data_IF_570449188577
#
_entry.id   IF_570449188577
#
_cell.length_a   1.000
_cell.length_b   1.000
_cell.length_c   1.000
_cell.angle_alpha   90.00
_cell.angle_beta   90.00
_cell.angle_gamma   90.00
#
_symmetry.space_group_name_H-M   'P 1'
#
loop_
_entity.id
_entity.type
_entity.pdbx_description
1 polymer ?
#
# COMPACT_ATOMS: atom_id res chain seq x y z
N UNK A 1 -5.49 30.00 -6.74
CA UNK A 1 -5.37 28.70 -5.51
C UNK A 1 -3.85 27.92 -6.25
N UNK A 2 -3.08 27.80 -5.80
CA UNK A 2 -1.79 27.12 -6.18
C UNK A 2 -1.86 25.85 -6.16
N UNK A 3 -1.42 25.10 -7.60
CA UNK A 3 -1.71 23.95 -7.18
C UNK A 3 -0.46 23.05 -6.50
N UNK A 4 -0.88 22.68 -5.48
CA UNK A 4 0.05 22.11 -4.45
C UNK A 4 0.60 20.51 -5.22
N UNK A 5 1.70 20.69 -5.80
CA UNK A 5 2.19 19.79 -6.56
C UNK A 5 2.61 18.65 -5.46
N UNK A 6 2.44 17.59 -5.92
CA UNK A 6 2.00 16.18 -4.71
C UNK A 6 3.60 16.45 -4.40
N UNK A 7 4.69 16.28 -5.54
CA UNK A 7 6.09 16.03 -4.65
C UNK A 7 6.32 17.51 -3.47
N UNK A 8 6.04 18.60 -3.70
CA UNK A 8 5.84 19.27 -2.65
C UNK A 8 5.37 19.09 -1.23
N UNK A 9 4.49 18.87 -1.79
CA UNK A 9 3.36 18.16 -0.02
C UNK A 9 4.14 17.34 0.55
N UNK A 10 4.43 16.01 -0.08
CA UNK A 10 5.28 15.39 0.26
C UNK A 10 6.35 15.66 0.95
N UNK A 11 7.22 16.41 0.98
CA UNK A 11 8.44 16.76 0.88
C UNK A 11 8.49 18.00 2.46
N UNK A 12 7.56 18.72 2.22
CA UNK A 12 6.94 19.30 3.65
C UNK A 12 6.05 18.06 4.50
N UNK A 13 5.23 17.38 4.10
CA UNK A 13 5.11 16.07 5.46
C UNK A 13 6.31 15.59 6.07
N UNK A 14 7.15 14.58 5.07
CA UNK A 14 7.97 14.17 5.31
C UNK A 14 9.09 15.23 6.15
N UNK A 15 9.25 16.08 5.90
CA UNK A 15 10.25 17.13 6.76
C UNK A 15 9.62 17.45 8.14
N UNK A 16 7.82 17.54 8.17
CA UNK A 16 6.90 17.29 9.48
C UNK A 16 7.33 16.29 10.19
N UNK A 17 7.86 15.29 9.57
CA UNK A 17 7.44 13.66 10.86
C UNK A 17 8.64 13.32 10.31
N UNK A 18 9.69 13.24 9.81
CA UNK A 18 10.90 12.95 10.03
C UNK A 18 11.56 12.06 11.35
N UNK A 19 11.32 12.00 12.50
CA UNK A 19 11.65 11.29 13.74
C UNK A 19 10.65 10.14 13.76
N UNK A 20 9.40 10.20 13.21
CA UNK A 20 8.76 9.06 12.90
C UNK A 20 9.47 8.13 12.05
N UNK A 21 9.77 8.79 11.40
CA UNK A 21 10.59 7.84 9.57
C UNK A 21 11.76 7.40 9.89
N UNK A 22 12.88 8.18 11.04
CA UNK A 22 13.92 7.49 11.68
C UNK A 22 13.84 6.36 12.87
N UNK A 23 12.81 6.81 13.37
CA UNK A 23 12.74 5.46 14.70
C UNK A 23 11.76 4.14 13.33
N UNK A 24 10.76 4.46 12.22
CA UNK A 24 10.70 3.60 11.70
C UNK A 24 12.16 2.43 11.08
N UNK A 25 12.61 3.43 10.61
CA UNK A 25 14.19 2.77 9.93
C UNK A 25 14.95 2.33 10.89
N UNK A 26 15.02 2.72 12.00
CA UNK A 26 16.16 2.21 13.01
C UNK A 26 14.98 0.96 13.94
N UNK A 27 14.08 1.05 13.76
CA UNK A 27 12.99 -0.29 14.06
C UNK A 27 12.96 -1.25 12.93
N UNK A 28 13.11 -1.09 12.00
CA UNK A 28 13.13 -2.63 10.93
C UNK A 28 14.76 -2.67 10.45
N UNK A 29 15.58 -1.49 10.65
CA UNK A 29 17.08 -2.52 10.50
C UNK A 29 17.37 -3.58 12.14
N UNK A 30 16.48 -2.79 13.38
CA UNK A 30 16.67 -4.02 14.38
C UNK A 30 15.92 -5.20 14.19
N UNK A 31 14.89 -5.19 13.19
CA UNK A 31 14.11 -6.44 13.32
C UNK A 31 14.91 -7.18 11.78
N UNK A 32 15.63 -6.73 11.39
CA UNK A 32 15.96 -7.35 10.14
C UNK A 32 17.62 -8.13 10.63
N UNK A 33 17.94 -7.32 11.80
CA UNK A 33 19.25 -7.82 12.36
C UNK A 33 18.87 -9.30 13.60
N UNK A 34 17.63 -8.92 13.77
CA UNK A 34 17.35 -10.20 14.61
C UNK A 34 17.07 -11.43 13.52
N UNK A 35 16.31 -10.90 12.64
CA UNK A 35 16.04 -12.38 11.52
C UNK A 35 17.39 -12.29 11.00
N UNK A 36 18.33 -12.23 10.90
CA UNK A 36 19.61 -12.54 10.18
C UNK A 36 20.14 -13.49 11.30
N UNK A 37 20.08 -13.20 12.96
CA UNK A 37 20.47 -13.79 14.07
C UNK A 37 20.26 -15.13 14.27
N UNK A 38 18.93 -15.25 13.77
CA UNK A 38 17.66 -16.68 13.68
C UNK A 38 17.63 -17.39 12.62
N UNK A 39 18.43 -17.13 11.39
CA UNK A 39 19.09 -18.01 10.43
C UNK A 39 20.18 -18.72 10.79
N UNK A 40 20.99 -18.29 11.28
CA UNK A 40 21.98 -18.90 11.75
C UNK A 40 22.01 -19.78 13.38
N UNK A 41 20.88 -19.53 14.05
CA UNK A 41 20.33 -20.70 15.04
C UNK A 41 19.80 -21.66 14.74
N UNK A 42 18.87 -21.21 13.27
CA UNK A 42 18.19 -22.14 12.80
C UNK A 42 19.29 -23.81 12.25
N UNK A 43 20.85 -23.00 11.80
CA UNK A 43 21.65 -24.38 11.26
C UNK A 43 22.41 -24.83 12.69
N UNK A 44 22.43 -24.65 14.18
CA UNK A 44 22.66 -25.26 15.28
C UNK A 44 21.38 -26.00 15.62
N UNK A 45 20.28 -25.81 15.33
CA UNK A 45 19.42 -26.23 15.74
C UNK A 45 19.12 -27.50 14.98
N UNK A 46 19.07 -27.62 13.50
CA UNK A 46 19.64 -28.86 12.75
C UNK A 46 20.77 -30.38 12.80
N UNK A 47 22.00 -29.26 13.20
CA UNK A 47 22.86 -30.00 13.54
C UNK A 47 22.76 -30.72 15.02
N UNK A 48 22.37 -30.48 16.25
CA UNK A 48 21.90 -30.66 17.40
C UNK A 48 20.76 -32.30 17.27
N UNK A 49 19.52 -31.71 16.38
CA UNK A 49 19.12 -32.72 16.15
C UNK A 49 18.94 -33.70 15.53
N UNK A 50 19.61 -33.43 14.32
CA UNK A 50 20.64 -34.84 13.73
C UNK A 50 21.83 -35.49 14.86
N UNK A 51 22.01 -35.27 15.71
CA UNK A 51 22.49 -35.74 16.93
C UNK A 51 22.07 -36.38 17.95
N UNK A 52 20.51 -36.25 17.76
CA UNK A 52 19.35 -37.18 18.41
C UNK A 52 19.20 -36.78 20.16
N UNK A 53 19.70 -34.96 19.97
CA UNK A 53 18.99 -34.71 21.44
C UNK A 53 17.92 -33.35 20.81
N UNK A 54 16.91 -33.21 21.25
CA UNK A 54 16.20 -32.27 21.34
C UNK A 54 16.41 -31.09 22.73
N UNK A 55 17.78 -30.50 21.96
CA UNK A 55 18.11 -29.18 23.57
C UNK A 55 17.03 -28.32 23.82
N UNK A 56 16.61 -28.40 25.53
CA UNK A 56 15.37 -27.24 25.14
C UNK A 56 15.88 -25.81 25.59
N UNK A 57 17.60 -25.61 25.98
CA UNK A 57 17.84 -24.53 25.81
C UNK A 57 17.77 -23.31 24.83
N UNK A 58 18.31 -23.96 23.61
CA UNK A 58 18.05 -23.29 22.52
C UNK A 58 16.93 -22.80 21.76
N UNK A 59 16.01 -24.15 22.08
CA UNK A 59 14.44 -23.77 21.32
C UNK A 59 14.18 -22.73 22.37
N UNK A 60 14.71 -22.14 23.19
CA UNK A 60 13.88 -20.98 24.60
C UNK A 60 14.62 -20.15 24.16
N UNK A 61 15.67 -19.98 23.64
CA UNK A 61 16.47 -18.94 22.90
C UNK A 61 16.05 -18.37 21.82
N UNK A 62 15.32 -19.18 20.81
CA UNK A 62 14.90 -19.29 19.46
C UNK A 62 13.35 -18.52 19.54
N UNK A 63 12.67 -18.80 20.54
CA UNK A 63 11.39 -18.46 21.33
C UNK A 63 11.15 -16.83 21.81
N UNK A 64 12.21 -16.45 22.65
CA UNK A 64 12.75 -15.23 23.20
C UNK A 64 12.92 -14.72 22.08
N UNK A 65 13.73 -14.84 21.08
CA UNK A 65 14.47 -14.26 19.71
C UNK A 65 13.34 -13.66 18.79
N UNK A 66 12.24 -14.60 18.61
CA UNK A 66 11.07 -14.32 18.03
C UNK A 66 9.99 -13.60 18.67
N UNK A 67 10.27 -13.79 20.11
CA UNK A 67 9.37 -12.56 20.66
C UNK A 67 9.49 -11.30 20.30
N UNK A 68 11.27 -11.30 20.78
CA UNK A 68 11.85 -10.36 20.69
C UNK A 68 11.47 -9.43 19.23
N UNK A 69 11.57 -10.09 17.91
CA UNK A 69 11.37 -9.60 16.34
C UNK A 69 9.94 -9.31 16.30
N UNK A 70 9.06 -9.70 17.47
CA UNK A 70 7.26 -9.53 17.56
C UNK A 70 6.80 -7.89 18.17
N UNK A 71 7.53 -8.13 18.87
CA UNK A 71 7.72 -6.70 19.74
C UNK A 71 8.62 -5.23 19.01
N UNK A 72 9.49 -5.71 18.52
CA UNK A 72 10.03 -4.45 17.87
C UNK A 72 9.77 -4.41 16.78
N UNK A 73 8.59 -5.16 15.90
CA UNK A 73 7.59 -5.22 15.01
C UNK A 73 6.16 -4.68 15.18
N UNK A 74 5.25 -4.78 16.35
CA UNK A 74 4.34 -3.95 16.95
C UNK A 74 5.55 -2.82 17.40
N UNK A 75 6.11 -2.35 18.02
CA UNK A 75 6.32 -0.59 18.25
C UNK A 75 6.75 -0.13 17.04
N UNK A 76 7.44 -1.09 15.97
CA UNK A 76 7.09 -0.09 14.35
C UNK A 76 5.88 0.46 14.00
N UNK A 77 4.95 -0.30 14.33
CA UNK A 77 3.67 -0.53 13.82
C UNK A 77 2.79 0.35 14.84
N UNK A 78 3.64 0.13 16.41
CA UNK A 78 2.45 1.86 16.65
C UNK A 78 3.13 2.99 16.41
N UNK A 79 4.43 3.29 16.51
CA UNK A 79 5.17 4.28 16.43
C UNK A 79 4.70 5.23 14.42
N UNK A 80 4.84 3.90 13.37
CA UNK A 80 3.76 4.35 12.18
C UNK A 80 2.36 4.83 11.64
N UNK A 81 1.64 4.46 13.09
CA UNK A 81 0.35 4.54 13.12
C UNK A 81 -0.19 5.49 13.90
N UNK A 82 0.63 6.08 14.67
CA UNK A 82 0.90 7.39 15.79
C UNK A 82 1.00 8.54 14.89
N UNK A 83 2.23 8.68 13.97
CA UNK A 83 2.40 9.21 12.69
C UNK A 83 1.57 9.72 11.67
N UNK A 84 0.63 8.33 11.11
CA UNK A 84 -0.39 8.62 10.42
C UNK A 84 -1.72 9.41 10.85
N UNK A 85 -1.87 9.27 12.76
CA UNK A 85 -2.84 10.00 13.00
C UNK A 85 -2.70 10.74 13.24
N UNK A 86 -1.34 11.45 13.26
CA UNK A 86 -1.21 13.57 13.64
C UNK A 86 -1.02 13.61 12.37
N UNK A 87 -0.49 13.15 11.08
CA UNK A 87 -0.75 13.86 9.39
C UNK A 87 -2.10 14.03 9.24
N UNK A 88 -2.92 13.02 9.43
CA UNK A 88 -4.59 12.89 9.23
C UNK A 88 -4.76 14.25 9.78
N UNK A 89 -4.33 14.33 11.18
CA UNK A 89 -4.93 15.62 11.91
C UNK A 89 -4.55 17.10 11.68
N UNK A 90 -3.31 17.01 11.07
CA UNK A 90 -3.23 18.17 10.64
C UNK A 90 -3.44 18.52 9.23
N UNK A 91 -3.64 17.61 8.63
CA UNK A 91 -4.35 17.65 7.19
C UNK A 91 -5.76 18.07 6.92
N UNK A 92 -6.46 17.31 8.21
CA UNK A 92 -7.99 18.30 8.41
C UNK A 92 -7.94 19.53 9.31
N UNK A 93 -7.21 19.89 10.26
CA UNK A 93 -6.74 21.29 10.12
C UNK A 93 -6.34 22.16 9.39
N UNK A 94 -5.80 21.97 8.33
CA UNK A 94 -5.46 22.67 7.08
C UNK A 94 -6.71 22.94 5.74
N UNK A 95 -7.23 21.70 5.97
CA UNK A 95 -8.29 22.12 5.05
C UNK A 95 -9.49 23.06 6.32
N UNK A 96 -10.03 22.91 7.18
CA UNK A 96 -10.54 23.03 7.50
C UNK A 96 -10.27 24.68 7.96
N UNK A 97 -9.44 25.43 7.62
CA UNK A 97 -8.54 26.63 7.73
C UNK A 97 -9.16 27.42 6.53
N UNK A 98 -8.63 26.33 5.24
CA UNK A 98 -8.92 26.38 3.81
C UNK A 98 -10.48 26.55 3.50
N UNK A 99 -10.89 26.09 4.16
CA UNK A 99 -12.83 26.29 3.99
C UNK A 99 -13.35 27.51 5.05
N UNK A 100 -12.81 28.01 5.54
CA UNK A 100 -12.98 29.35 6.53
C UNK A 100 -12.20 30.52 5.52
N UNK A 101 -11.50 30.39 4.76
CA UNK A 101 -10.38 31.31 4.39
C UNK A 101 -11.04 31.10 2.88
N UNK A 102 -12.15 30.33 2.31
CA UNK A 102 -12.10 30.15 0.66
C UNK A 102 -13.41 31.33 0.55
N UNK A 103 -13.20 31.74 -0.52
CA UNK A 103 -14.55 32.75 -1.43
C UNK A 103 -16.15 32.34 -0.93
N UNK A 104 -17.13 33.02 -0.27
CA UNK A 104 -18.21 32.75 -0.24
C UNK A 104 -19.06 32.36 -1.25
N UNK A 105 -18.78 32.62 -2.50
CA UNK A 105 -18.93 32.38 -3.90
C UNK A 105 -18.92 30.55 -4.51
N UNK A 106 -17.96 30.66 -4.05
CA UNK A 106 -17.48 29.09 -3.61
C UNK A 106 -17.96 28.05 -2.49
N UNK A 107 -18.07 28.58 -1.51
CA UNK A 107 -18.75 28.12 -0.13
C UNK A 107 -20.19 27.82 -0.56
N UNK A 108 -21.11 28.99 -0.71
CA UNK A 108 -22.47 28.71 -0.83
C UNK A 108 -22.53 27.61 -2.02
N UNK A 109 -21.71 27.27 -2.75
CA UNK A 109 -21.78 26.28 -3.70
C UNK A 109 -22.07 24.82 -3.38
N UNK A 110 -21.28 24.49 -2.20
CA UNK A 110 -21.02 23.48 -1.78
C UNK A 110 -21.67 23.25 -0.41
N UNK A 111 -22.42 21.63 -0.69
CA UNK A 111 -23.66 21.48 0.89
C UNK A 111 -22.81 21.21 1.73
N UNK A 112 -22.96 20.89 2.82
CA UNK A 112 -22.65 20.59 4.09
C UNK A 112 -22.20 19.19 4.32
N UNK A 113 -22.86 18.28 3.44
CA UNK A 113 -22.89 16.75 3.22
C UNK A 113 -21.17 17.07 2.03
N UNK A 114 -21.38 17.76 1.46
CA UNK A 114 -19.74 17.76 1.10
C UNK A 114 -18.41 18.02 1.46
N UNK A 115 -18.80 19.19 2.47
CA UNK A 115 -17.59 19.46 2.89
C UNK A 115 -17.28 18.34 3.92
N UNK A 116 -18.01 17.97 4.88
CA UNK A 116 -18.11 16.69 5.72
C UNK A 116 -17.29 15.65 5.29
N UNK A 117 -17.74 15.23 3.97
CA UNK A 117 -16.91 13.87 3.51
C UNK A 117 -15.16 14.02 2.79
N UNK A 118 -15.54 15.57 2.23
CA UNK A 118 -13.91 15.97 2.35
C UNK A 118 -13.09 16.27 3.38
N UNK A 119 -13.72 16.59 4.14
CA UNK A 119 -13.00 16.75 5.79
C UNK A 119 -12.54 15.52 6.43
N UNK A 120 -13.25 14.27 5.69
CA UNK A 120 -13.52 13.18 6.45
C UNK A 120 -12.81 12.14 5.80
N UNK A 121 -13.81 12.44 4.90
CA UNK A 121 -13.15 10.91 4.28
C UNK A 121 -11.96 11.12 3.29
N UNK A 122 -12.15 12.19 2.29
CA UNK A 122 -11.13 12.59 1.61
C UNK A 122 -9.73 12.98 1.90
N UNK A 123 -9.81 13.29 3.41
CA UNK A 123 -8.48 14.02 4.15
C UNK A 123 -8.03 12.66 4.86
N UNK A 124 -8.72 11.75 4.97
CA UNK A 124 -8.04 10.31 5.97
C UNK A 124 -7.37 9.69 4.68
N UNK A 125 -7.92 9.47 3.17
CA UNK A 125 -7.31 9.04 2.52
C UNK A 125 -6.21 9.22 1.70
N UNK A 126 -5.72 10.82 1.50
CA UNK A 126 -5.20 11.08 1.82
C UNK A 126 -3.81 11.65 2.36
N UNK A 127 -3.83 11.38 3.59
CA UNK A 127 -2.98 11.05 4.81
C UNK A 127 -2.55 9.78 4.74
N UNK A 128 -3.53 8.69 4.37
CA UNK A 128 -2.89 7.31 4.20
C UNK A 128 -2.02 6.95 3.63
N UNK A 129 -2.45 7.70 2.20
CA UNK A 129 -2.02 7.20 1.06
C UNK A 129 -0.27 7.96 1.43
N UNK A 130 -0.16 9.24 1.78
CA UNK A 130 1.13 10.13 1.59
C UNK A 130 1.73 9.10 3.07
N UNK A 131 1.09 8.77 3.82
CA UNK A 131 2.06 8.20 4.85
C UNK A 131 2.58 6.87 4.72
N UNK A 132 1.50 6.21 3.32
CA UNK A 132 2.48 4.80 3.14
C UNK A 132 3.27 5.38 2.48
N UNK A 133 3.19 5.61 1.68
CA UNK A 133 4.87 6.13 0.40
C UNK A 133 5.40 6.47 1.49
N UNK A 134 5.65 7.76 2.17
CA UNK A 134 6.92 8.12 3.17
C UNK A 134 7.56 6.66 4.03
N UNK A 135 6.63 6.41 4.92
CA UNK A 135 6.97 5.10 5.60
C UNK A 135 7.29 3.72 4.75
N UNK A 136 6.37 3.47 4.01
CA UNK A 136 7.14 2.83 2.92
C UNK A 136 7.97 2.56 1.91
N UNK A 137 8.71 3.89 1.78
CA UNK A 137 9.37 3.81 0.78
C UNK A 137 10.73 4.02 1.14
N UNK A 138 11.03 4.51 2.60
CA UNK A 138 11.86 4.80 3.09
C UNK A 138 11.92 3.27 4.00
N UNK A 139 11.08 2.55 4.34
CA UNK A 139 11.84 1.49 4.74
C UNK A 139 11.60 0.41 3.65
N UNK A 140 11.02 0.55 2.56
CA UNK A 140 12.11 -0.42 1.41
C UNK A 140 13.13 -0.45 1.31
N UNK A 141 14.05 0.98 0.69
CA UNK A 141 15.56 1.25 0.92
C UNK A 141 16.26 1.25 1.88
N UNK A 142 15.57 1.01 3.11
CA UNK A 142 16.66 0.68 4.13
C UNK A 142 16.22 -1.03 4.43
N UNK A 143 15.62 -1.28 4.24
CA UNK A 143 15.65 -2.99 4.02
C UNK A 143 16.35 -3.93 2.92
N UNK A 144 16.27 -3.26 1.66
CA UNK A 144 17.21 -3.51 0.62
C UNK A 144 18.48 -2.84 0.95
N UNK A 145 18.99 -1.65 1.51
CA UNK A 145 20.61 -1.39 1.47
C UNK A 145 20.77 -2.02 3.02
N UNK A 146 20.07 -2.49 3.89
CA UNK A 146 21.10 -3.65 4.69
C UNK A 146 20.84 -4.77 4.21
N UNK A 147 19.85 -5.47 3.36
CA UNK A 147 20.20 -6.91 3.03
C UNK A 147 21.43 -7.26 2.23
N UNK A 148 21.68 -6.58 1.23
CA UNK A 148 22.60 -6.26 0.14
C UNK A 148 23.61 -5.98 1.23
N UNK A 149 23.82 -4.95 1.95
CA UNK A 149 25.18 -5.05 3.03
C UNK A 149 25.39 -6.28 3.83
N UNK A 150 24.17 -6.75 3.82
CA UNK A 150 24.09 -8.26 4.95
C UNK A 150 25.11 -9.62 4.39
N UNK A 151 24.22 -9.16 2.88
CA UNK A 151 24.95 -10.27 1.69
C UNK A 151 26.37 -10.14 1.31
N UNK A 152 26.61 -9.25 1.43
CA UNK A 152 28.01 -8.69 1.49
C UNK A 152 29.11 -9.01 2.24
N UNK A 153 28.54 -8.99 3.66
CA UNK A 153 29.42 -9.43 4.73
C UNK A 153 29.83 -10.97 4.96
N UNK A 154 28.58 -11.59 4.51
CA UNK A 154 28.84 -13.34 4.52
C UNK A 154 29.39 -13.46 3.24
N UNK A 155 29.38 -13.54 2.34
CA UNK A 155 30.41 -14.08 1.56
C UNK A 155 30.12 -13.12 -0.02
N UNK A 156 31.51 -12.44 -0.34
CA UNK A 156 31.23 -11.82 -1.34
C UNK A 156 31.33 -12.38 -3.00
N UNK A 157 31.56 -13.89 -2.53
CA UNK A 157 31.25 -14.79 -4.19
C UNK A 157 29.31 -14.66 -4.53
N UNK A 158 29.14 -15.92 -3.68
CA UNK A 158 27.47 -15.55 -3.40
C UNK A 158 26.21 -14.54 -3.79
N UNK A 159 27.28 -13.47 -2.83
CA UNK A 159 26.13 -12.08 -2.73
C UNK A 159 26.42 -11.46 -4.24
N UNK A 160 27.46 -11.67 -4.99
CA UNK A 160 27.56 -11.38 -7.03
C UNK A 160 26.41 -12.09 -7.52
N UNK A 161 26.71 -13.43 -7.41
CA UNK A 161 25.53 -14.17 -8.15
C UNK A 161 24.80 -13.94 -7.81
N UNK A 162 23.95 -13.52 -6.47
CA UNK A 162 22.66 -13.28 -6.27
C UNK A 162 22.19 -11.94 -6.42
N UNK A 163 22.82 -11.02 -6.33
CA UNK A 163 22.63 -10.19 -6.76
C UNK A 163 22.53 -9.61 -8.62
N UNK A 164 23.06 -10.19 -8.95
CA UNK A 164 23.07 -10.69 -10.33
C UNK A 164 21.69 -10.97 -10.78
N UNK A 165 20.99 -11.73 -10.08
CA UNK A 165 19.62 -12.09 -9.81
C UNK A 165 18.37 -11.21 -9.83
N UNK A 166 18.54 -10.47 -8.90
CA UNK A 166 18.22 -9.53 -8.65
C UNK A 166 17.21 -8.76 -9.56
N UNK A 167 18.42 -7.83 -10.73
CA UNK A 167 17.85 -7.15 -11.58
C UNK A 167 16.72 -7.52 -12.59
N UNK A 168 17.08 -8.98 -13.18
CA UNK A 168 15.91 -9.25 -14.12
C UNK A 168 14.83 -10.42 -13.67
N UNK A 169 14.77 -9.95 -12.04
CA UNK A 169 13.34 -10.26 -11.20
C UNK A 169 12.97 -9.39 -11.05
N UNK A 170 13.56 -7.87 -10.71
CA UNK A 170 13.18 -6.85 -10.69
C UNK A 170 12.24 -6.17 -11.73
N UNK A 171 12.67 -6.27 -12.76
CA UNK A 171 12.34 -6.19 -13.73
C UNK A 171 10.96 -7.06 -14.35
N UNK A 172 11.31 -8.24 -14.42
CA UNK A 172 9.90 -9.01 -14.40
C UNK A 172 8.49 -8.43 -13.55
N UNK A 173 8.77 -9.20 -12.17
CA UNK A 173 7.71 -8.51 -11.37
C UNK A 173 7.39 -6.96 -11.24
N UNK A 174 7.84 -5.52 -11.86
CA UNK A 174 7.88 -4.59 -12.37
C UNK A 174 6.46 -4.41 -13.36
N UNK A 175 7.05 -5.59 -14.85
CA UNK A 175 6.46 -5.81 -15.62
C UNK A 175 5.02 -6.02 -15.90
N UNK A 176 4.81 -7.10 -14.46
CA UNK A 176 3.78 -7.93 -14.40
C UNK A 176 2.78 -6.87 -13.24
N UNK A 177 3.84 -6.47 -12.99
CA UNK A 177 2.84 -5.37 -11.30
C UNK A 177 2.33 -3.96 -11.85
N UNK A 178 2.96 -3.73 -13.42
CA UNK A 178 2.55 -2.64 -14.35
C UNK A 178 1.52 -3.02 -15.29
N UNK A 179 1.14 -3.89 -15.51
CA UNK A 179 0.06 -4.77 -16.19
C UNK A 179 -0.84 -5.02 -15.42
N UNK A 180 -0.58 -5.38 -13.90
CA UNK A 180 -1.62 -5.81 -12.85
C UNK A 180 -2.32 -3.63 -12.69
N UNK A 181 -1.69 -3.14 -12.20
CA UNK A 181 -2.12 -2.02 -11.63
C UNK A 181 -2.77 -1.21 -13.16
N UNK A 182 -2.32 -1.41 -14.22
CA UNK A 182 -3.21 -1.25 -15.44
C UNK A 182 -4.69 -1.30 -15.71
N UNK A 183 -4.61 -3.07 -15.69
CA UNK A 183 -5.99 -3.92 -15.82
C UNK A 183 -6.94 -3.53 -14.31
N UNK A 184 -6.30 -2.90 -13.65
CA UNK A 184 -7.30 -2.40 -12.24
C UNK A 184 -7.87 -1.21 -12.39
N UNK A 185 -7.00 -0.29 -12.89
CA UNK A 185 -7.43 1.13 -13.77
C UNK A 185 -8.43 1.30 -14.63
N UNK A 186 -8.25 0.04 -15.58
CA UNK A 186 -9.42 -0.06 -16.65
C UNK A 186 -10.29 -0.60 -16.33
N UNK A 187 -10.48 -1.25 -15.01
CA UNK A 187 -12.19 -1.96 -14.43
C UNK A 187 -12.61 -0.62 -13.61
N UNK A 188 -11.45 -0.21 -12.98
CA UNK A 188 -12.79 1.22 -12.16
C UNK A 188 -12.65 2.18 -12.95
N UNK A 189 -12.10 2.39 -14.18
CA UNK A 189 -12.82 3.22 -15.34
C UNK A 189 -14.19 2.96 -16.05
N UNK A 190 -14.09 1.54 -16.21
CA UNK A 190 -15.74 1.05 -16.75
C UNK A 190 -16.36 0.94 -15.78
N UNK A 191 -16.47 0.70 -14.49
CA UNK A 191 -17.26 0.63 -13.43
C UNK A 191 -17.86 2.31 -13.46
N UNK A 192 -17.40 3.09 -13.14
CA UNK A 192 -17.03 4.58 -13.61
C UNK A 192 -17.99 5.08 -14.45
N UNK A 193 -17.52 4.20 -15.73
CA UNK A 193 -19.15 4.70 -17.36
C UNK A 193 -19.82 3.85 -16.40
N UNK A 194 -20.00 2.95 -16.17
CA UNK A 194 -21.31 2.31 -15.88
C UNK A 194 -22.45 2.99 -14.71
N UNK A 195 -21.86 3.38 -13.88
CA UNK A 195 -22.59 4.10 -12.71
C UNK A 195 -22.77 5.73 -12.96
N UNK A 196 -21.88 6.24 -14.16
CA UNK A 196 -22.21 6.90 -14.67
C UNK A 196 -23.58 7.39 -15.81
N UNK A 197 -23.71 6.22 -16.37
CA UNK A 197 -24.75 5.33 -17.55
C UNK A 197 -26.21 5.45 -16.62
N UNK A 198 -25.83 5.06 -15.10
CA UNK A 198 -27.00 4.93 -14.31
C UNK A 198 -27.24 6.06 -13.79
N UNK A 199 -27.01 6.96 -13.23
CA UNK A 199 -26.83 8.32 -13.08
C UNK A 199 -27.43 9.09 -13.65
N UNK A 200 -27.26 9.23 -14.94
CA UNK A 200 -27.85 10.07 -16.16
C UNK A 200 -29.23 9.50 -16.24
N UNK A 201 -29.57 8.43 -16.63
CA UNK A 201 -30.97 7.45 -16.62
C UNK A 201 -31.75 7.70 -15.46
N UNK A 202 -31.13 7.56 -14.10
CA UNK A 202 -32.03 8.02 -13.25
C UNK A 202 -32.21 9.72 -12.98
N UNK A 203 -31.61 10.37 -13.53
CA UNK A 203 -31.82 11.70 -13.29
C UNK A 203 -32.91 12.02 -14.67
N UNK A 204 -32.80 11.32 -15.33
CA UNK A 204 -34.05 11.06 -16.50
C UNK A 204 -35.09 10.47 -16.65
N UNK A 205 -35.46 9.56 -15.16
CA UNK A 205 -36.09 8.82 -14.77
C UNK A 205 -37.93 8.71 -15.47
N UNK A 206 -38.10 10.01 -15.39
CA UNK A 206 -39.23 10.73 -15.87
C UNK A 206 -39.47 10.58 -17.06
N UNK A 207 -38.64 10.59 -17.72
CA UNK A 207 -38.09 10.91 -19.08
C UNK A 207 -38.55 8.95 -20.11
N UNK A 208 -37.67 8.57 -19.26
CA UNK A 208 -37.89 7.27 -19.85
C UNK A 208 -39.05 6.45 -19.69
N UNK A 209 -39.99 7.11 -18.34
CA UNK A 209 -41.35 6.23 -17.99
C UNK A 209 -42.35 7.16 -19.02
N UNK A 210 -42.19 8.13 -19.51
CA UNK A 210 -43.05 8.74 -20.72
C UNK A 210 -43.26 8.12 -21.52
N UNK A 211 -42.04 7.73 -22.48
CA UNK A 211 -41.78 7.08 -23.72
C UNK A 211 -41.64 5.33 -23.27
N UNK A 212 -41.84 4.68 -22.56
CA UNK A 212 -42.21 3.75 -21.60
C UNK A 212 -40.66 2.56 -22.53
N UNK A 213 -39.53 3.11 -21.98
CA UNK A 213 -38.33 2.74 -22.41
C UNK A 213 -37.46 2.14 -21.63
N UNK A 214 -37.98 1.66 -20.43
CA UNK A 214 -37.82 0.66 -18.98
C UNK A 214 -36.91 -0.71 -19.42
N UNK A 215 -37.32 -1.66 -20.33
CA UNK A 215 -36.95 -2.43 -21.03
C UNK A 215 -35.47 -2.18 -21.51
N UNK A 216 -35.43 -1.05 -22.56
CA UNK A 216 -34.40 -0.76 -23.25
C UNK A 216 -33.22 -0.25 -22.38
N UNK A 217 -33.53 0.44 -21.78
CA UNK A 217 -32.41 1.23 -20.58
C UNK A 217 -31.98 0.24 -19.71
N UNK A 218 -32.80 -0.74 -19.44
CA UNK A 218 -31.86 -2.35 -18.75
C UNK A 218 -31.03 -2.88 -19.24
N UNK A 219 -31.62 -3.07 -20.01
CA UNK A 219 -30.59 -3.70 -21.41
C UNK A 219 -29.29 -2.94 -21.76
N UNK A 220 -29.21 -1.79 -22.19
CA UNK A 220 -28.31 -0.72 -22.01
C UNK A 220 -27.23 -1.00 -20.74
N UNK A 221 -28.06 -0.79 -19.38
CA UNK A 221 -27.41 -1.00 -18.32
C UNK A 221 -26.97 -1.98 -18.22
N UNK A 222 -27.49 -3.52 -18.41
CA UNK A 222 -26.59 -4.65 -18.00
C UNK A 222 -25.66 -4.82 -19.16
N UNK A 223 -25.26 -3.98 -20.26
CA UNK A 223 -24.59 -4.45 -21.08
C UNK A 223 -23.42 -3.85 -20.78
N UNK A 224 -23.27 -2.41 -20.18
CA UNK A 224 -22.56 -1.52 -19.55
C UNK A 224 -21.69 -2.00 -17.86
N UNK A 225 -22.56 -2.98 -17.33
CA UNK A 225 -22.54 -3.79 -16.20
C UNK A 225 -21.51 -5.09 -16.75
N UNK A 226 -21.71 -5.77 -17.62
CA UNK A 226 -21.32 -6.72 -18.71
C UNK A 226 -19.68 -6.38 -18.87
N UNK A 227 -19.56 -4.76 -19.45
CA UNK A 227 -18.27 -4.79 -19.87
C UNK A 227 -16.94 -4.20 -18.70
N UNK A 228 -18.18 -3.69 -17.52
CA UNK A 228 -17.25 -3.60 -16.55
C UNK A 228 -16.86 -4.84 -15.86
N UNK A 229 -17.99 -5.74 -15.88
CA UNK A 229 -17.46 -7.32 -15.09
C UNK A 229 -16.16 -8.00 -15.93
N UNK A 230 -16.25 -7.84 -17.48
CA UNK A 230 -15.68 -8.25 -17.81
C UNK A 230 -14.00 -7.78 -17.51
N UNK A 231 -13.86 -6.03 -17.72
CA UNK A 231 -12.63 -5.61 -17.16
C UNK A 231 -12.41 -6.03 -15.82
N UNK A 232 -13.16 -6.51 -14.93
CA UNK A 232 -12.96 -6.81 -13.47
C UNK A 232 -12.49 -8.01 -13.83
N UNK A 233 -12.59 -9.13 -14.01
CA UNK A 233 -12.40 -10.64 -14.18
C UNK A 233 -10.45 -10.27 -15.07
N UNK A 234 -10.82 -9.42 -15.88
CA UNK A 234 -8.95 -9.60 -16.74
C UNK A 234 -8.17 -8.89 -15.64
N UNK A 235 -8.06 -7.74 -14.58
CA UNK A 235 -7.83 -7.56 -13.42
C UNK A 235 -7.73 -8.13 -12.55
N UNK A 236 -8.23 -9.51 -12.73
CA UNK A 236 -8.38 -10.59 -11.21
C UNK A 236 -7.49 -11.49 -12.17
N UNK A 237 -7.12 -11.81 -13.14
CA UNK A 237 -6.34 -12.90 -13.88
C UNK A 237 -5.09 -12.44 -13.79
N UNK A 238 -4.61 -10.49 -14.20
CA UNK A 238 -3.66 -10.25 -14.23
C UNK A 238 -2.92 -10.47 -12.49
N UNK A 239 -3.44 -9.82 -11.42
CA UNK A 239 -3.13 -10.26 -10.26
C UNK A 239 -3.41 -11.35 -9.73
N UNK A 240 -3.99 -12.57 -10.05
CA UNK A 240 -4.06 -14.03 -9.85
C UNK A 240 -2.24 -14.68 -10.55
N UNK A 241 -2.02 -13.91 -11.94
CA UNK A 241 -0.83 -14.47 -12.55
C UNK A 241 0.69 -13.64 -11.48
N UNK A 242 0.44 -12.43 -11.11
CA UNK A 242 0.73 -11.87 -10.70
C UNK A 242 1.50 -12.91 -9.00
N UNK A 243 0.72 -13.21 -8.28
CA UNK A 243 0.34 -13.93 -7.05
C UNK A 243 1.63 -15.04 -7.41
N UNK A 244 0.80 -15.67 -8.33
CA UNK A 244 1.57 -17.06 -8.82
C UNK A 244 2.77 -16.98 -8.91
N UNK A 245 3.48 -15.75 -9.62
CA UNK A 245 4.82 -15.94 -9.69
C UNK A 245 5.06 -15.46 -8.71
N UNK A 246 5.05 -14.56 -7.75
CA UNK A 246 5.48 -14.00 -6.58
C UNK A 246 5.63 -15.77 -5.62
N UNK A 247 4.79 -16.64 -5.71
CA UNK A 247 4.81 -17.89 -4.65
C UNK A 247 5.58 -19.11 -5.72
N UNK A 248 6.02 -18.82 -6.84
CA UNK A 248 6.83 -19.25 -7.37
C UNK A 248 8.35 -19.37 -7.06
N UNK A 249 8.84 -17.91 -6.31
CA UNK A 249 10.16 -17.80 -6.19
C UNK A 249 10.33 -18.24 -5.00
N UNK A 250 11.25 -19.13 -4.89
CA UNK A 250 11.48 -20.15 -3.19
C UNK A 250 12.32 -19.30 -2.36
N UNK A 251 11.12 -19.00 -0.83
CA UNK A 251 11.47 -18.12 -0.25
C UNK A 251 12.71 -18.79 0.90
#
# INVERSE_FOLDING_TARGET
GVPLDGGRLLLMLAAEHWPALLLATIATVVASVLKLTSVRHMSRLYDLIGAGGVPLRPLLELAALRAAEAAAKYALVRVSGAARCEMETSLRRRLFAAFLTEDMATLERRTAGECRERLGGEASRIADVVARALTGGVKSCAVTVHGVASLMRLSWEISAVALGMVPPGVLLFGAVGAYSARAHRDANAAKEAASSVAAERLAGARTVRAFAREEDEEARYAEALRVAANAKKRAIHAHAAHLALFAAVPS
#
